data_IF_589999906690
#
_entry.id   IF_589999906690
#
_cell.length_a   1.000
_cell.length_b   1.000
_cell.length_c   1.000
_cell.angle_alpha   90.00
_cell.angle_beta   90.00
_cell.angle_gamma   90.00
#
_symmetry.space_group_name_H-M   'P 1'
#
loop_
_entity.id
_entity.type
_entity.pdbx_description
1 polymer ?
#
# COMPACT_ATOMS: atom_id res chain seq x y z
N UNK A 1 -8.53 21.92 -7.32
CA UNK A 1 -7.47 21.00 -7.08
C UNK A 1 -6.83 20.90 -5.98
N UNK A 2 -6.60 19.98 -5.25
CA UNK A 2 -5.47 20.02 -4.11
C UNK A 2 -4.13 20.02 -4.65
N UNK A 3 -3.49 20.74 -4.00
CA UNK A 3 -1.65 20.57 -4.75
C UNK A 3 -1.39 18.99 -4.40
N UNK A 4 -0.80 18.69 -5.17
CA UNK A 4 0.07 17.39 -5.20
C UNK A 4 0.94 17.42 -4.11
N UNK A 5 0.47 16.29 -3.30
CA UNK A 5 1.69 15.93 -1.66
C UNK A 5 3.31 15.70 -2.35
N UNK A 6 3.86 15.80 -1.93
CA UNK A 6 5.72 15.65 -2.03
C UNK A 6 5.79 13.78 -2.56
N UNK A 7 4.87 13.63 -1.69
CA UNK A 7 5.20 11.65 -2.99
C UNK A 7 4.60 11.89 -4.01
N UNK A 8 2.90 12.37 -4.40
CA UNK A 8 2.92 11.98 -5.53
C UNK A 8 3.89 13.06 -6.23
N UNK A 9 4.46 13.72 -6.15
CA UNK A 9 5.29 14.66 -7.16
C UNK A 9 6.50 13.63 -7.27
N UNK A 10 6.92 13.01 -6.43
CA UNK A 10 7.94 11.88 -7.05
C UNK A 10 7.39 10.85 -7.82
N UNK A 11 6.21 10.28 -7.67
CA UNK A 11 5.50 9.40 -8.73
C UNK A 11 5.13 10.22 -10.16
N UNK A 12 4.63 11.55 -9.95
CA UNK A 12 4.41 11.95 -11.28
C UNK A 12 5.70 12.50 -12.43
N UNK A 13 6.74 12.45 -11.31
CA UNK A 13 8.35 12.97 -11.60
C UNK A 13 9.05 11.42 -12.75
N UNK A 14 8.57 10.48 -11.73
CA UNK A 14 8.53 9.14 -12.85
C UNK A 14 7.90 8.90 -13.95
N UNK A 15 7.04 9.54 -14.61
CA UNK A 15 6.14 8.90 -15.22
C UNK A 15 6.44 8.61 -16.93
N UNK A 16 7.59 9.79 -17.15
CA UNK A 16 7.99 9.59 -18.04
C UNK A 16 8.91 8.22 -18.40
N UNK A 17 9.07 7.54 -17.61
CA UNK A 17 10.25 6.37 -17.33
C UNK A 17 9.23 5.47 -18.47
N UNK A 18 10.30 4.21 -18.70
CA UNK A 18 9.54 3.08 -18.95
C UNK A 18 8.94 2.37 -17.86
N UNK A 19 7.52 1.92 -17.76
CA UNK A 19 7.43 1.15 -16.59
C UNK A 19 8.83 0.41 -15.71
N UNK A 20 9.13 -0.64 -16.11
CA UNK A 20 10.19 -1.43 -15.58
C UNK A 20 11.14 -0.33 -14.75
N UNK A 21 11.12 0.46 -15.39
CA UNK A 21 12.51 1.43 -14.68
C UNK A 21 11.88 2.13 -13.46
N UNK A 22 10.27 2.58 -13.78
CA UNK A 22 9.99 3.75 -12.57
C UNK A 22 9.37 2.32 -11.42
N UNK A 23 8.96 1.43 -11.58
CA UNK A 23 8.66 0.56 -10.74
C UNK A 23 9.33 -0.23 -10.19
N UNK A 24 10.94 -0.14 -10.56
CA UNK A 24 12.09 -0.45 -9.81
C UNK A 24 12.92 0.60 -8.61
N UNK A 25 12.27 1.78 -9.53
CA UNK A 25 13.32 3.12 -8.59
C UNK A 25 12.20 3.58 -7.51
N UNK A 26 10.81 3.50 -7.47
CA UNK A 26 9.24 3.21 -6.40
C UNK A 26 9.48 2.37 -5.36
N UNK A 27 9.95 1.05 -6.09
CA UNK A 27 10.29 0.18 -5.10
C UNK A 27 11.35 -0.05 -4.55
N UNK A 28 12.27 0.55 -5.07
CA UNK A 28 13.86 1.22 -3.82
C UNK A 28 13.84 1.80 -3.48
N UNK A 29 12.95 3.10 -3.43
CA UNK A 29 12.88 4.38 -2.71
C UNK A 29 12.00 4.06 -1.44
N UNK A 30 10.43 3.29 -1.77
CA UNK A 30 9.81 3.28 -0.84
C UNK A 30 10.18 1.98 0.40
N UNK A 31 11.09 1.40 -0.02
CA UNK A 31 11.82 0.06 0.85
C UNK A 31 12.74 0.76 1.47
N UNK A 32 13.46 2.07 1.12
CA UNK A 32 13.98 2.98 2.34
C UNK A 32 13.54 3.87 2.85
N UNK A 33 12.27 4.18 2.31
CA UNK A 33 11.35 4.84 3.67
C UNK A 33 10.73 4.19 4.71
N UNK A 34 10.51 2.66 4.12
CA UNK A 34 9.86 1.99 5.16
C UNK A 34 10.45 0.54 4.90
N UNK A 35 11.27 0.45 5.93
CA UNK A 35 12.83 -0.98 6.04
C UNK A 35 11.97 -2.24 6.36
N UNK A 36 10.86 -2.36 6.50
CA UNK A 36 10.00 -3.55 6.49
C UNK A 36 9.94 -3.83 5.32
N UNK A 37 9.43 -3.05 4.19
CA UNK A 37 8.77 -3.13 3.06
C UNK A 37 10.28 -4.01 2.39
N UNK A 38 11.15 -3.24 2.67
CA UNK A 38 12.41 -3.64 2.03
C UNK A 38 13.06 -5.31 2.33
N UNK A 39 12.93 -5.16 3.63
CA UNK A 39 13.42 -6.88 4.14
C UNK A 39 11.93 -7.66 3.57
N UNK A 40 10.93 -7.83 3.89
CA UNK A 40 10.33 -8.47 2.97
C UNK A 40 10.21 -8.64 1.65
N UNK A 41 10.93 -7.80 0.79
CA UNK A 41 11.17 -8.05 -0.63
C UNK A 41 9.53 -8.08 -1.31
N UNK A 42 8.89 -6.78 -0.94
CA UNK A 42 7.90 -6.25 -1.31
C UNK A 42 7.92 -5.69 -2.65
N UNK A 43 7.47 -5.59 -3.86
CA UNK A 43 7.45 -5.07 -5.05
C UNK A 43 6.39 -4.17 -5.16
N UNK A 44 6.53 -2.93 -5.83
CA UNK A 44 5.10 -2.23 -6.65
C UNK A 44 5.69 -2.58 -7.68
N UNK A 45 4.47 -2.83 -8.73
CA UNK A 45 4.15 -3.16 -9.61
C UNK A 45 3.11 -2.41 -10.47
N UNK A 46 2.46 -1.19 -9.89
CA UNK A 46 1.58 -0.54 -10.37
C UNK A 46 1.68 0.94 -8.95
N UNK A 47 1.52 2.27 -9.50
CA UNK A 47 1.24 2.99 -8.52
C UNK A 47 0.89 4.34 -9.11
N UNK A 48 -0.07 4.83 -8.52
CA UNK A 48 -1.30 6.11 -9.42
C UNK A 48 -2.14 6.71 -8.31
N UNK A 49 -2.58 7.54 -8.35
CA UNK A 49 -3.69 8.25 -7.80
C UNK A 49 -4.74 6.97 -7.13
N UNK A 50 -5.39 6.30 -7.70
CA UNK A 50 -6.55 6.24 -7.94
C UNK A 50 -5.85 4.72 -7.54
N UNK A 51 -5.10 4.00 -7.79
CA UNK A 51 -4.46 2.32 -7.66
C UNK A 51 -3.11 2.00 -7.41
N UNK A 52 -2.76 1.02 -6.49
CA UNK A 52 -1.62 0.37 -6.28
C UNK A 52 -1.67 -0.80 -6.44
N UNK A 53 -0.82 -1.34 -6.83
CA UNK A 53 -0.60 -3.11 -7.17
C UNK A 53 0.73 -2.91 -6.27
N UNK A 54 1.14 -3.66 -5.22
CA UNK A 54 2.04 -4.55 -5.07
C UNK A 54 2.16 -6.25 -5.01
N UNK A 55 3.30 -6.34 -4.95
CA UNK A 55 3.58 -8.19 -5.10
C UNK A 55 4.44 -8.67 -4.32
N UNK A 56 5.08 -9.72 -3.67
CA UNK A 56 5.47 -10.68 -2.95
C UNK A 56 5.98 -11.62 -3.41
N UNK A 57 6.85 -11.92 -3.58
CA UNK A 57 7.23 -13.22 -4.23
C UNK A 57 7.65 -14.10 -3.02
N UNK A 58 7.12 -16.03 -2.82
CA UNK A 58 7.07 -16.61 -2.11
C UNK A 58 8.92 -16.83 -2.03
N UNK A 59 9.24 -16.54 -0.91
CA UNK A 59 10.92 -16.57 -0.73
C UNK A 59 10.64 -17.24 0.86
N UNK A 60 12.41 -17.63 0.96
CA UNK A 60 12.77 -18.29 2.33
C UNK A 60 12.45 -17.27 3.44
N UNK A 61 12.87 -15.68 3.35
CA UNK A 61 12.78 -15.11 4.52
C UNK A 61 11.39 -14.20 4.79
N UNK A 62 10.42 -14.44 4.26
CA UNK A 62 8.66 -14.49 4.19
C UNK A 62 7.94 -16.06 3.91
N UNK A 63 8.62 -16.84 4.47
CA UNK A 63 8.04 -18.19 4.17
C UNK A 63 7.69 -18.69 5.78
N UNK A 64 6.26 -18.93 6.01
CA UNK A 64 5.92 -19.96 6.89
C UNK A 64 6.73 -21.59 7.34
N UNK A 65 6.00 -22.14 8.14
CA UNK A 65 6.34 -23.05 8.74
C UNK A 65 6.14 -24.58 7.49
N UNK A 66 5.08 -24.01 6.61
CA UNK A 66 4.77 -24.90 5.75
C UNK A 66 5.36 -24.70 3.99
N UNK A 67 5.98 -23.77 3.89
CA UNK A 67 7.06 -23.08 3.39
C UNK A 67 6.03 -22.35 2.03
N UNK A 68 4.70 -21.50 2.12
CA UNK A 68 3.54 -20.93 2.07
C UNK A 68 4.29 -19.14 2.38
N UNK A 69 3.26 -18.24 1.46
CA UNK A 69 3.42 -17.23 2.31
C UNK A 69 3.63 -16.48 3.68
N UNK A 70 4.01 -15.96 4.73
CA UNK A 70 3.79 -15.88 6.60
C UNK A 70 2.70 -15.26 6.42
N UNK A 71 1.66 -15.63 6.67
CA UNK A 71 0.42 -14.80 7.72
C UNK A 71 0.48 -13.39 8.00
N UNK A 72 1.88 -12.86 8.47
CA UNK A 72 2.29 -11.46 8.79
C UNK A 72 2.76 -10.85 7.48
N UNK A 73 3.35 -11.71 6.54
CA UNK A 73 3.82 -10.91 5.27
C UNK A 73 2.63 -10.64 4.56
N UNK A 74 1.48 -11.86 4.06
CA UNK A 74 0.55 -11.68 3.86
C UNK A 74 0.16 -9.86 4.45
N UNK A 75 -0.52 -10.16 5.64
CA UNK A 75 -1.23 -8.62 6.40
C UNK A 75 0.33 -7.00 5.41
N UNK A 76 1.26 -7.62 6.04
CA UNK A 76 2.16 -6.62 5.29
C UNK A 76 1.79 -6.50 3.79
N UNK A 77 1.34 -6.98 3.33
CA UNK A 77 1.56 -6.18 1.64
C UNK A 77 0.42 -6.00 1.57
N UNK A 78 -1.12 -6.44 2.25
CA UNK A 78 -2.18 -5.55 2.08
C UNK A 78 -2.25 -3.99 2.84
N UNK A 79 -1.28 -4.03 3.90
CA UNK A 79 -1.26 -2.86 4.42
C UNK A 79 -0.39 -1.60 3.47
N UNK A 80 0.67 -2.61 2.74
CA UNK A 80 1.71 -1.66 2.22
C UNK A 80 0.83 -1.08 0.83
N UNK A 81 -0.22 -2.02 0.69
CA UNK A 81 -0.87 -1.53 -1.29
C UNK A 81 -2.22 -0.58 -0.27
N UNK A 82 -2.50 -0.83 0.76
CA UNK A 82 -3.50 0.01 1.19
C UNK A 82 -3.31 1.53 2.18
N UNK A 83 -2.00 1.16 2.63
CA UNK A 83 -1.65 2.59 2.82
C UNK A 83 -1.33 3.39 2.05
N UNK A 84 -0.26 2.74 0.68
CA UNK A 84 0.20 3.56 -0.23
C UNK A 84 -0.48 4.38 -0.93
N UNK A 85 -1.77 3.60 -1.94
CA UNK A 85 -2.96 4.84 -2.44
C UNK A 85 -3.90 5.58 -1.76
N UNK A 86 -3.65 5.07 0.01
CA UNK A 86 -3.84 6.84 1.02
C UNK A 86 -2.87 7.66 1.08
N UNK A 87 -1.84 7.58 1.38
CA UNK A 87 -0.93 8.32 1.57
C UNK A 87 -0.18 9.27 0.26
N UNK A 88 -0.45 8.44 -1.02
CA UNK A 88 -0.63 9.45 -2.53
C UNK A 88 -1.50 10.52 -2.28
N UNK A 89 -2.83 10.24 -1.47
CA UNK A 89 -4.03 11.20 -1.90
C UNK A 89 -3.86 12.27 -0.61
N UNK A 90 -3.39 11.75 0.96
CA UNK A 90 -3.18 12.68 1.92
C UNK A 90 -2.74 14.09 1.73
N UNK A 91 -2.85 15.20 2.09
CA UNK A 91 -2.17 16.11 2.03
C UNK A 91 -0.85 16.13 2.98
N UNK A 92 0.28 16.68 2.75
CA UNK A 92 1.49 17.08 3.61
C UNK A 92 1.48 17.75 4.82
N UNK A 93 0.29 18.23 4.74
CA UNK A 93 -0.08 18.77 6.54
C UNK A 93 -0.70 17.98 7.29
N UNK A 94 -1.00 16.44 7.05
CA UNK A 94 -1.95 15.21 7.94
C UNK A 94 -0.47 14.48 8.08
N UNK A 95 -0.68 13.80 8.75
CA UNK A 95 -0.65 12.29 9.00
C UNK A 95 -1.45 11.16 8.89
N UNK A 96 -1.03 10.17 8.27
CA UNK A 96 -2.03 8.97 8.27
C UNK A 96 -1.63 8.02 9.32
N UNK A 97 -2.14 7.21 9.68
CA UNK A 97 -2.08 6.50 10.94
C UNK A 97 -2.94 5.02 10.43
N UNK A 98 -2.52 3.73 10.53
CA UNK A 98 -3.35 2.56 10.66
C UNK A 98 -4.24 2.65 11.78
N UNK A 99 -5.87 2.29 11.65
CA UNK A 99 -7.03 2.51 12.95
C UNK A 99 -7.32 1.19 13.25
N UNK A 100 -7.36 0.30 12.16
CA UNK A 100 -7.70 -0.94 12.39
C UNK A 100 -7.39 -1.87 11.12
N UNK A 101 -7.05 -3.57 11.05
CA UNK A 101 -6.55 -3.89 10.63
C UNK A 101 -7.53 -5.37 10.70
N UNK A 102 -8.37 -5.97 9.66
CA UNK A 102 -8.81 -7.49 9.97
C UNK A 102 -8.27 -8.16 8.87
N UNK A 103 -7.61 -9.55 9.17
CA UNK A 103 -7.80 -10.20 8.28
C UNK A 103 -8.08 -11.72 8.44
N UNK A 104 -9.04 -11.77 7.40
CA UNK A 104 -9.39 -13.40 7.23
C UNK A 104 -8.31 -14.34 6.31
N UNK A 105 -8.41 -15.44 6.89
CA UNK A 105 -7.12 -16.69 5.98
C UNK A 105 -8.44 -17.14 5.59
N UNK A 106 -8.78 -17.15 4.30
CA UNK A 106 -10.24 -18.47 3.71
C UNK A 106 -9.06 -19.29 3.53
N UNK A 107 -7.72 -19.73 2.56
CA UNK A 107 -7.60 -20.80 1.86
C UNK A 107 -5.79 -20.61 2.14
N UNK A 108 -5.33 -21.62 2.04
CA UNK A 108 -3.79 -21.40 1.66
C UNK A 108 -3.47 -21.10 0.18
N UNK A 109 -2.50 -20.39 0.53
CA UNK A 109 -1.88 -19.26 -0.62
C UNK A 109 -1.33 -20.48 -1.02
N UNK A 110 -1.13 -20.03 -2.68
CA UNK A 110 -0.31 -20.83 -4.12
C UNK A 110 0.71 -20.05 -4.54
N UNK A 111 1.67 -19.55 -4.30
CA UNK A 111 3.15 -19.24 -4.83
C UNK A 111 3.05 -17.89 -4.74
N UNK A 112 3.17 -16.70 -5.28
CA UNK A 112 3.76 -15.29 -5.25
C UNK A 112 2.14 -14.96 -4.44
N UNK A 113 1.49 -13.18 -3.90
CA UNK A 113 0.90 -12.92 -3.80
C UNK A 113 0.61 -11.25 -4.66
N UNK A 114 -0.67 -11.37 -4.55
CA UNK A 114 -0.48 -9.35 -5.44
C UNK A 114 -1.63 -9.06 -4.29
N UNK A 115 -1.64 -7.70 -4.53
CA UNK A 115 -2.44 -6.71 -3.53
C UNK A 115 -2.18 -5.91 -4.64
N UNK A 116 -3.85 -5.62 -4.54
CA UNK A 116 -4.60 -4.81 -5.66
C UNK A 116 -5.63 -3.47 -4.50
N UNK A 117 -5.04 -2.07 -4.04
CA UNK A 117 -5.74 -1.16 -4.07
C UNK A 117 -5.91 -0.20 -4.44
N UNK A 118 -7.82 0.42 -4.05
CA UNK A 118 -8.12 0.85 -5.35
C UNK A 118 -9.32 2.14 -4.84
N UNK A 119 -8.82 3.30 -5.18
CA UNK A 119 -9.81 4.86 -4.73
C UNK A 119 -10.60 4.95 -5.81
N UNK A 120 -12.12 5.45 -5.73
CA UNK A 120 -12.65 6.34 -6.34
C UNK A 120 -12.19 7.87 -6.13
N UNK A 121 -12.97 8.82 -7.28
CA UNK A 121 -12.51 9.69 -7.25
C UNK A 121 -13.36 10.57 -5.66
N UNK A 122 -14.78 9.65 -5.51
CA UNK A 122 -14.88 10.29 -4.77
C UNK A 122 -14.32 10.33 -2.86
N UNK A 123 -13.58 8.96 -2.58
CA UNK A 123 -12.66 8.48 -1.80
C UNK A 123 -11.22 9.86 -1.82
N UNK A 124 -11.39 9.89 -2.72
CA UNK A 124 -10.20 11.16 -3.34
C UNK A 124 -10.21 12.22 -2.87
N UNK A 125 -11.72 12.79 -3.43
CA UNK A 125 -12.11 13.26 -2.67
C UNK A 125 -12.23 14.03 -1.61
N UNK A 126 -13.34 12.85 -0.46
CA UNK A 126 -12.93 12.81 0.64
C UNK A 126 -11.71 13.03 1.20
N UNK A 127 -10.49 12.35 0.94
CA UNK A 127 -9.48 12.46 1.81
C UNK A 127 -8.94 13.82 1.39
N UNK A 128 -8.70 14.22 0.46
CA UNK A 128 -8.18 15.61 0.32
C UNK A 128 -9.05 17.04 1.02
N UNK A 129 -10.19 16.61 1.10
CA UNK A 129 -11.00 17.98 1.24
C UNK A 129 -10.99 17.72 2.89
N UNK A 130 -11.03 16.36 3.31
CA UNK A 130 -11.35 16.39 5.24
C UNK A 130 -9.97 16.69 6.08
N UNK A 131 -10.06 17.38 6.78
CA UNK A 131 -9.32 17.89 7.84
C UNK A 131 -8.97 16.62 8.53
N UNK A 132 -9.65 15.74 9.34
CA UNK A 132 -9.72 14.67 9.75
C UNK A 132 -10.67 13.78 9.40
N UNK A 133 -10.14 12.55 9.11
CA UNK A 133 -11.30 11.11 8.82
C UNK A 133 -10.38 10.14 8.69
N UNK A 134 -11.73 9.36 8.28
CA UNK A 134 -10.97 8.13 8.30
C UNK A 134 -11.88 7.06 7.48
N UNK A 135 -11.02 6.11 6.72
CA UNK A 135 -12.02 5.40 5.41
C UNK A 135 -11.16 3.91 5.22
N UNK A 136 -12.00 2.77 4.88
CA UNK A 136 -12.19 1.51 4.50
C UNK A 136 -11.18 1.90 3.35
N UNK A 137 -10.11 1.10 2.87
CA UNK A 137 -9.63 1.15 1.54
C UNK A 137 -10.05 -0.04 1.21
N UNK A 138 -10.58 -0.36 -0.20
CA UNK A 138 -11.09 -1.53 -0.82
C UNK A 138 -9.51 -2.26 -1.53
N UNK A 139 -9.28 -3.36 -1.14
CA UNK A 139 -8.06 -4.00 -1.27
C UNK A 139 -8.51 -5.77 -1.77
N UNK A 140 -8.30 -5.89 -3.06
CA UNK A 140 -7.88 -7.30 -3.38
C UNK A 140 -6.79 -8.19 -3.42
N UNK A 141 -6.64 -9.05 -2.79
CA UNK A 141 -5.30 -10.26 -2.83
C UNK A 141 -5.25 -11.38 -3.43
N UNK A 142 -4.96 -11.60 -4.26
CA UNK A 142 -4.66 -12.75 -5.83
C UNK A 142 -3.59 -13.51 -5.68
N UNK A 143 -3.62 -14.78 -5.29
CA UNK A 143 -2.38 -15.75 -5.49
C UNK A 143 -2.21 -16.57 -7.13
N UNK A 144 -1.21 -16.90 -7.20
CA UNK A 144 -0.45 -17.56 -8.76
C UNK A 144 -1.40 -18.82 -9.32
N UNK A 145 -2.55 -19.22 -8.51
CA UNK A 145 -3.50 -19.84 -8.23
C UNK A 145 -4.92 -19.00 -8.87
N UNK A 146 -4.62 -17.97 -8.79
CA UNK A 146 -5.46 -16.75 -8.98
C UNK A 146 -6.81 -17.11 -8.13
N UNK A 147 -6.96 -17.36 -6.76
CA UNK A 147 -7.67 -17.30 -5.83
C UNK A 147 -7.34 -16.26 -5.19
N UNK A 148 -8.03 -16.06 -4.26
CA UNK A 148 -8.04 -14.75 -2.84
C UNK A 148 -7.84 -15.25 -1.74
N UNK A 149 -6.48 -16.00 -1.48
CA UNK A 149 -6.86 -16.70 0.27
C UNK A 149 -7.00 -16.43 1.13
N UNK A 150 -6.48 -14.27 1.31
CA UNK A 150 -7.58 -13.65 2.03
C UNK A 150 -8.17 -12.62 1.94
N UNK A 151 -9.09 -12.09 2.90
CA UNK A 151 -10.02 -11.16 2.67
C UNK A 151 -9.57 -9.85 3.35
N UNK A 152 -9.27 -9.22 3.67
CA UNK A 152 -8.99 -7.88 4.14
C UNK A 152 -9.80 -6.72 4.45
N UNK A 153 -10.07 -6.17 5.74
CA UNK A 153 -10.63 -4.56 5.76
C UNK A 153 -9.51 -4.10 6.87
N UNK A 154 -8.87 -2.72 5.85
CA UNK A 154 -8.11 -1.63 6.33
C UNK A 154 -8.55 -0.89 6.74
N UNK A 155 -8.53 0.21 7.91
CA UNK A 155 -9.30 1.78 7.94
C UNK A 155 -8.30 2.18 8.32
N UNK A 156 -7.51 3.50 7.60
CA UNK A 156 -6.36 4.44 7.84
C UNK A 156 -7.74 5.64 7.93
N UNK A 157 -6.45 6.33 9.29
CA UNK A 157 -7.37 7.27 9.46
C UNK A 157 -6.10 8.72 9.32
N UNK A 158 -6.47 9.51 9.09
CA UNK A 158 -5.63 11.14 8.94
C UNK A 158 -5.82 12.06 9.91
N UNK A 159 -4.62 13.12 10.23
CA UNK A 159 -5.07 14.26 11.14
C UNK A 159 -4.40 14.99 10.98
N UNK A 160 -4.55 16.22 11.36
CA UNK A 160 -3.37 17.40 11.37
C UNK A 160 -2.29 16.99 12.34
N UNK A 161 -1.11 17.32 11.91
CA UNK A 161 0.22 17.41 12.17
C UNK A 161 0.39 18.33 13.45
N UNK A 162 0.58 17.93 14.49
CA UNK A 162 0.95 18.54 15.69
C UNK A 162 1.46 19.27 15.57
N UNK A 163 1.34 21.43 15.85
CA UNK A 163 2.27 22.20 15.61
C UNK A 163 4.02 21.58 16.22
N UNK A 164 4.72 21.31 16.00
CA UNK A 164 6.16 21.48 17.12
C UNK A 164 6.20 22.91 17.72
N UNK A 165 5.41 22.64 19.59
CA UNK A 165 5.49 23.45 20.03
C UNK A 165 7.44 23.90 20.00
N UNK A 166 8.05 25.18 19.30
CA UNK A 166 9.25 25.29 20.00
C UNK A 166 9.47 25.69 20.85
#
# INVERSE_FOLDING_TARGET
>A
MSKPNRLMKLVNATEKLPNNVRTFLLSKAFGQFVPLVGTAGLHYDYVSQHKVIVSIKNHRAVQNHIKGVHAAAMALLVETATGFVTVLNVPDHRILLIKSLHVDYLKVAQGNLTATATLSDEHIKFITETEKGELEIPVTVIDDAGQSPIQCKMVWAWLPKKRKQS
#
